data_IF_766646068629
#
_entry.id   IF_766646068629
#
_cell.length_a   1.000
_cell.length_b   1.000
_cell.length_c   1.000
_cell.angle_alpha   90.00
_cell.angle_beta   90.00
_cell.angle_gamma   90.00
#
_symmetry.space_group_name_H-M   'P 1'
#
loop_
_entity.id
_entity.type
_entity.pdbx_description
1 polymer ?
#
# COMPACT_ATOMS: atom_id res chain seq x y z
N UNK A 1 -12.63 -11.03 -22.12
CA UNK A 1 -11.96 -10.76 -20.85
C UNK A 1 -10.30 -10.55 -21.48
N UNK A 2 -10.19 -9.25 -21.25
CA UNK A 2 -8.83 -8.79 -21.78
C UNK A 2 -8.09 -9.29 -20.80
N UNK A 3 -7.31 -10.27 -21.84
CA UNK A 3 -5.82 -10.53 -21.34
C UNK A 3 -4.90 -9.38 -20.71
N UNK A 4 -4.29 -9.57 -19.33
CA UNK A 4 -3.56 -8.59 -18.66
C UNK A 4 -2.19 -8.85 -19.53
N UNK A 5 -1.92 -7.50 -20.04
CA UNK A 5 -0.14 -7.78 -20.75
C UNK A 5 0.82 -8.33 -20.03
N UNK A 6 1.91 -8.83 -21.21
CA UNK A 6 2.89 -9.47 -20.41
C UNK A 6 3.82 -8.78 -19.21
N UNK A 7 4.14 -7.64 -19.83
CA UNK A 7 4.76 -6.90 -19.15
C UNK A 7 4.19 -6.62 -17.32
N UNK A 8 2.85 -6.55 -17.25
CA UNK A 8 2.15 -6.32 -15.93
C UNK A 8 2.21 -8.08 -15.25
N UNK A 9 2.21 -8.80 -15.65
CA UNK A 9 2.37 -10.07 -15.27
C UNK A 9 3.44 -10.74 -15.28
N UNK A 10 4.86 -10.14 -15.65
CA UNK A 10 5.86 -10.27 -15.32
C UNK A 10 6.49 -9.39 -13.88
N UNK A 11 5.91 -8.39 -14.12
CA UNK A 11 5.95 -7.04 -12.91
C UNK A 11 5.29 -8.18 -11.47
N UNK A 12 4.03 -8.44 -11.40
CA UNK A 12 3.11 -8.73 -10.80
C UNK A 12 3.79 -10.09 -10.11
N UNK A 13 4.29 -10.86 -11.13
CA UNK A 13 5.53 -12.36 -10.27
C UNK A 13 6.86 -11.84 -10.00
N UNK A 14 7.09 -10.90 -10.47
CA UNK A 14 8.77 -10.23 -9.40
C UNK A 14 8.17 -9.86 -8.18
N UNK A 15 7.25 -8.80 -8.04
CA UNK A 15 6.78 -8.24 -6.91
C UNK A 15 6.42 -9.62 -5.92
N UNK A 16 5.65 -10.37 -6.27
CA UNK A 16 5.52 -11.58 -5.93
C UNK A 16 6.66 -12.47 -4.92
N UNK A 17 7.80 -12.16 -5.92
CA UNK A 17 8.77 -13.10 -5.62
C UNK A 17 9.42 -12.05 -4.20
N UNK A 18 9.13 -11.21 -4.50
CA UNK A 18 10.15 -10.27 -3.62
C UNK A 18 9.51 -9.75 -2.40
N UNK A 19 8.13 -10.07 -2.45
CA UNK A 19 7.28 -10.45 -1.10
C UNK A 19 7.15 -11.53 -0.48
N UNK A 20 7.56 -12.38 -1.09
CA UNK A 20 7.19 -13.90 -0.53
C UNK A 20 9.08 -13.64 0.22
N UNK A 21 10.12 -13.25 -0.40
CA UNK A 21 11.55 -12.91 0.11
C UNK A 21 11.43 -11.47 1.64
N UNK A 22 10.05 -10.56 1.39
CA UNK A 22 10.31 -10.17 2.61
C UNK A 22 9.66 -10.41 3.79
N UNK A 23 8.52 -11.38 3.42
CA UNK A 23 8.08 -12.16 4.41
C UNK A 23 9.45 -13.00 5.13
N UNK A 24 9.89 -13.61 4.50
CA UNK A 24 11.02 -14.14 5.23
C UNK A 24 11.99 -13.44 6.27
N UNK A 25 11.61 -12.58 6.22
CA UNK A 25 12.82 -11.76 7.45
C UNK A 25 11.88 -10.36 8.32
N UNK A 26 10.65 -10.24 7.81
CA UNK A 26 9.84 -8.77 7.98
C UNK A 26 9.70 -8.97 9.82
N UNK A 27 9.49 -10.16 10.37
CA UNK A 27 8.61 -10.85 11.64
C UNK A 27 10.12 -11.04 12.45
N UNK A 28 11.21 -11.61 11.97
CA UNK A 28 12.55 -11.87 12.30
C UNK A 28 13.71 -11.27 12.57
N UNK A 29 13.70 -9.92 12.04
CA UNK A 29 14.49 -8.87 12.13
C UNK A 29 14.54 -8.35 13.62
N UNK A 30 13.43 -8.19 14.44
CA UNK A 30 13.95 -7.87 15.39
C UNK A 30 14.10 -9.02 16.41
N UNK A 31 14.11 -10.59 16.74
CA UNK A 31 14.14 -11.64 17.29
C UNK A 31 15.83 -11.27 16.55
N UNK A 32 16.61 -12.05 15.30
CA UNK A 32 17.86 -11.66 15.19
C UNK A 32 18.48 -10.48 15.51
N UNK A 33 17.94 -9.60 15.72
CA UNK A 33 19.01 -8.62 16.26
C UNK A 33 18.69 -8.47 17.84
N UNK A 34 17.59 -9.04 18.75
CA UNK A 34 17.53 -9.41 19.61
C UNK A 34 18.10 -10.54 20.35
N UNK A 35 17.41 -11.80 20.26
CA UNK A 35 17.86 -12.91 20.88
C UNK A 35 19.58 -13.75 20.02
N UNK A 36 19.18 -13.38 18.93
CA UNK A 36 20.86 -14.03 18.43
C UNK A 36 21.92 -12.91 18.23
N UNK A 37 21.72 -11.95 18.38
CA UNK A 37 22.52 -11.20 18.32
C UNK A 37 23.24 -10.42 19.66
N UNK A 38 22.13 -10.41 20.73
CA UNK A 38 22.15 -10.34 22.18
C UNK A 38 22.10 -8.36 22.31
N UNK A 39 21.75 -7.72 21.20
CA UNK A 39 21.45 -6.22 21.17
C UNK A 39 20.20 -5.96 22.52
N UNK A 40 20.18 -4.90 23.39
CA UNK A 40 19.51 -4.53 24.15
C UNK A 40 18.35 -4.22 23.47
N UNK A 41 16.70 -4.80 23.98
CA UNK A 41 15.66 -4.24 23.29
C UNK A 41 15.67 -2.65 22.97
N UNK A 42 16.31 -1.86 23.67
CA UNK A 42 15.99 -0.02 23.60
C UNK A 42 16.94 0.10 22.09
N UNK A 43 17.94 -0.79 22.07
CA UNK A 43 19.43 -0.58 20.83
C UNK A 43 18.04 -0.91 19.84
N UNK A 44 17.55 -1.88 19.77
CA UNK A 44 16.96 -2.33 18.37
C UNK A 44 15.79 -1.78 18.33
N UNK A 45 14.77 -0.96 18.98
CA UNK A 45 14.22 0.02 19.01
C UNK A 45 14.46 0.88 18.33
N UNK A 46 15.97 1.51 18.57
CA UNK A 46 16.53 2.54 18.28
C UNK A 46 16.71 2.39 16.99
N UNK A 47 17.51 1.34 16.13
CA UNK A 47 17.50 0.55 15.05
C UNK A 47 16.34 0.88 14.14
N UNK A 48 15.59 0.64 14.63
CA UNK A 48 13.64 0.03 13.92
C UNK A 48 13.46 1.52 13.68
N UNK A 49 13.17 2.96 14.71
CA UNK A 49 13.02 4.05 14.60
C UNK A 49 13.95 4.84 13.44
N UNK A 50 14.99 4.62 13.50
CA UNK A 50 16.35 5.52 12.92
C UNK A 50 15.73 4.91 11.28
N UNK A 51 15.61 3.93 10.81
CA UNK A 51 14.76 3.15 9.77
C UNK A 51 13.21 3.80 9.41
N UNK A 52 12.93 3.72 10.10
CA UNK A 52 11.19 4.62 10.00
C UNK A 52 11.80 6.12 9.68
N UNK A 53 12.46 6.56 10.41
CA UNK A 53 12.43 7.97 10.40
C UNK A 53 14.06 8.00 9.00
N UNK A 54 14.45 7.69 8.75
CA UNK A 54 15.22 7.49 7.16
C UNK A 54 14.24 7.04 5.80
N UNK A 55 13.18 6.42 6.32
CA UNK A 55 12.38 6.11 5.18
C UNK A 55 11.29 7.52 4.59
N UNK A 56 11.14 7.80 6.26
CA UNK A 56 10.29 9.28 6.10
C UNK A 56 11.02 10.35 5.12
N UNK A 57 11.80 10.50 5.36
CA UNK A 57 12.77 11.13 5.03
C UNK A 57 12.64 11.28 3.51
N UNK A 58 13.12 10.18 2.79
CA UNK A 58 13.65 9.62 1.30
C UNK A 58 12.32 9.59 0.64
N UNK A 59 11.10 9.38 1.74
CA UNK A 59 9.86 9.61 0.08
C UNK A 59 9.67 10.40 -0.35
N UNK A 60 9.80 11.80 0.15
CA UNK A 60 9.93 12.82 -0.51
C UNK A 60 10.30 13.07 -2.13
N UNK A 61 12.00 12.91 -1.81
CA UNK A 61 12.95 12.47 -2.36
C UNK A 61 12.73 11.99 -3.49
N UNK A 62 12.61 10.46 -3.09
CA UNK A 62 11.92 9.25 -4.47
C UNK A 62 10.69 9.86 -5.53
N UNK A 63 9.73 10.70 -4.64
CA UNK A 63 8.66 11.34 -5.56
C UNK A 63 9.27 11.88 -6.73
N UNK A 64 10.21 12.96 -7.00
CA UNK A 64 10.72 13.36 -7.99
C UNK A 64 11.77 12.92 -8.40
N UNK A 65 12.67 11.27 -8.16
CA UNK A 65 13.48 10.36 -8.69
C UNK A 65 12.56 9.57 -10.18
N UNK A 66 11.10 9.64 -9.23
CA UNK A 66 10.30 8.67 -10.28
C UNK A 66 10.13 9.68 -11.10
N UNK A 67 9.41 10.91 -11.62
CA UNK A 67 9.20 12.03 -12.21
C UNK A 67 10.40 12.54 -12.77
N UNK A 68 11.37 11.68 -12.76
CA UNK A 68 12.77 12.19 -13.52
C UNK A 68 13.63 10.96 -14.28
N UNK A 69 13.77 10.02 -13.50
CA UNK A 69 14.52 8.88 -13.95
C UNK A 69 13.22 7.65 -14.40
N UNK A 70 12.10 8.28 -14.02
CA UNK A 70 11.03 6.80 -14.66
C UNK A 70 11.05 5.91 -13.35
N UNK A 71 10.08 5.27 -13.01
CA UNK A 71 9.65 4.28 -12.00
C UNK A 71 10.41 3.14 -12.23
N UNK A 72 11.19 2.54 -13.68
CA UNK A 72 11.76 1.46 -13.91
C UNK A 72 13.25 1.21 -13.44
N UNK A 73 13.60 2.60 -13.16
CA UNK A 73 15.15 2.89 -12.61
C UNK A 73 15.36 2.88 -11.50
N UNK A 74 14.03 4.05 -10.91
CA UNK A 74 14.37 4.37 -9.42
C UNK A 74 13.66 2.71 -8.61
N UNK A 75 13.07 2.11 -9.57
CA UNK A 75 12.58 0.50 -8.61
C UNK A 75 13.81 -0.26 -8.46
N UNK A 76 14.29 -0.39 -9.90
CA UNK A 76 15.76 -1.38 -9.77
C UNK A 76 16.45 -0.70 -8.99
N UNK A 77 16.77 0.65 -8.85
CA UNK A 77 17.78 1.38 -7.54
C UNK A 77 17.04 0.40 -6.23
N UNK A 78 16.10 1.07 -5.77
CA UNK A 78 15.41 0.51 -4.62
C UNK A 78 15.65 -1.05 -4.32
N UNK A 79 15.74 -1.82 -5.38
CA UNK A 79 15.67 -2.92 -5.17
C UNK A 79 16.72 -3.62 -4.84
N UNK A 80 17.75 -2.96 -5.02
CA UNK A 80 19.34 -3.59 -5.32
C UNK A 80 19.71 -2.68 -3.97
N UNK A 81 19.47 -1.95 -3.49
CA UNK A 81 19.59 -1.42 -2.23
C UNK A 81 18.79 -2.07 -1.36
N UNK A 82 18.20 -2.27 -1.09
CA UNK A 82 17.29 -3.34 -0.42
C UNK A 82 18.04 -4.56 -0.48
N UNK A 83 18.33 -5.72 -1.26
CA UNK A 83 19.39 -6.83 -1.17
C UNK A 83 20.54 -5.87 -0.50
N UNK A 84 21.21 -4.80 -1.02
CA UNK A 84 22.80 -4.73 -0.46
C UNK A 84 21.80 -4.42 1.53
N UNK A 85 21.11 -4.03 1.77
CA UNK A 85 20.74 -4.13 2.97
C UNK A 85 20.37 -5.04 4.04
N UNK A 86 19.74 -6.33 3.11
CA UNK A 86 19.37 -7.79 3.46
C UNK A 86 21.17 -8.34 3.82
N UNK A 87 21.67 -8.59 2.68
CA UNK A 87 22.97 -9.09 2.76
C UNK A 87 24.34 -8.22 4.09
N UNK A 88 24.21 -6.93 4.19
CA UNK A 88 24.72 -6.04 5.54
C UNK A 88 24.20 -6.79 7.13
N UNK A 89 22.93 -6.85 6.87
CA UNK A 89 22.20 -7.10 8.23
C UNK A 89 22.43 -8.82 8.24
N UNK A 90 22.70 -9.44 7.74
CA UNK A 90 23.28 -10.62 7.74
C UNK A 90 24.32 -11.19 8.55
N UNK A 91 25.18 -10.23 8.45
CA UNK A 91 26.46 -9.99 8.92
C UNK A 91 26.37 -9.01 9.99
N UNK A 92 25.43 -8.34 10.42
CA UNK A 92 25.39 -7.57 11.26
C UNK A 92 25.70 -8.42 12.83
N UNK A 93 26.47 -8.00 13.17
CA UNK A 93 26.88 -8.49 14.63
C UNK A 93 26.60 -7.58 15.86
N UNK A 94 26.53 -6.21 15.82
CA UNK A 94 26.32 -5.10 16.83
C UNK A 94 25.92 -3.95 16.50
N UNK A 95 25.12 -3.20 17.06
CA UNK A 95 24.32 -1.47 16.83
C UNK A 95 25.50 -1.18 15.87
N UNK A 96 26.42 -0.27 15.50
CA UNK A 96 27.52 0.05 14.79
C UNK A 96 27.51 -0.70 13.53
N UNK A 97 27.66 -2.33 13.09
CA UNK A 97 27.28 -2.64 11.83
C UNK A 97 25.40 -3.09 11.75
N UNK A 98 24.68 -2.61 12.03
CA UNK A 98 23.65 -2.63 12.05
C UNK A 98 23.36 -2.05 11.33
N UNK A 99 23.43 -0.55 11.86
CA UNK A 99 22.88 0.84 11.83
C UNK A 99 22.97 1.28 10.14
N UNK A 100 24.00 0.82 9.39
CA UNK A 100 23.91 1.07 7.93
C UNK A 100 23.04 0.15 7.06
N UNK A 101 22.90 -1.12 7.83
CA UNK A 101 22.20 -1.93 7.16
C UNK A 101 20.62 -1.14 7.68
N UNK A 102 20.04 -0.93 8.53
CA UNK A 102 18.95 -0.39 8.95
C UNK A 102 18.95 1.07 8.04
N UNK A 103 19.76 1.87 7.90
CA UNK A 103 19.60 2.82 7.60
C UNK A 103 19.30 2.68 5.86
N UNK A 104 20.18 2.03 5.43
CA UNK A 104 19.60 1.44 3.90
C UNK A 104 18.47 0.65 3.81
N UNK A 105 17.86 -0.20 4.84
CA UNK A 105 16.57 -0.65 4.74
C UNK A 105 15.21 0.56 4.57
N UNK A 106 15.36 1.39 5.48
CA UNK A 106 14.64 2.53 5.53
C UNK A 106 14.70 3.45 4.25
N UNK A 107 15.61 3.93 3.77
CA UNK A 107 16.02 4.10 2.45
C UNK A 107 15.66 3.44 1.35
N UNK A 108 15.07 2.27 1.60
CA UNK A 108 14.65 1.70 0.46
C UNK A 108 13.18 1.08 0.47
N UNK A 109 12.94 0.65 1.62
CA UNK A 109 11.39 0.14 2.01
C UNK A 109 10.26 1.07 1.76
N UNK A 110 10.42 2.29 2.72
CA UNK A 110 9.37 3.34 2.49
C UNK A 110 9.14 3.57 0.82
N UNK A 111 10.29 3.81 0.48
CA UNK A 111 9.97 4.29 -1.32
C UNK A 111 9.71 3.51 -2.17
N UNK A 112 9.96 1.99 -1.97
CA UNK A 112 9.26 0.94 -3.00
C UNK A 112 8.11 1.10 -2.85
N UNK A 113 7.00 1.55 -2.02
CA UNK A 113 5.19 1.28 -2.81
C UNK A 113 4.98 2.37 -3.43
N UNK A 114 5.04 3.76 -2.98
CA UNK A 114 5.01 3.99 -4.76
C UNK A 114 5.91 4.58 -5.80
N UNK A 115 6.99 3.55 -5.80
CA UNK A 115 7.91 3.23 -6.92
C UNK A 115 6.69 2.26 -7.82
N UNK A 116 6.50 1.37 -7.02
CA UNK A 116 5.49 -0.16 -7.12
C UNK A 116 4.46 0.27 -8.08
N UNK A 117 3.48 1.18 -6.89
CA UNK A 117 2.18 2.18 -8.01
C UNK A 117 2.44 2.68 -8.97
N UNK A 118 3.43 3.86 -9.04
CA UNK A 118 3.77 4.29 -10.30
C UNK A 118 4.02 3.54 -11.31
N UNK A 119 4.98 2.22 -11.34
CA UNK A 119 5.19 1.40 -12.20
C UNK A 119 4.28 0.99 -12.75
N UNK A 120 3.06 0.47 -12.14
CA UNK A 120 1.84 -0.45 -11.89
C UNK A 120 1.00 -0.04 -12.76
N UNK A 121 0.96 1.31 -12.81
CA UNK A 121 0.04 2.31 -13.12
C UNK A 121 0.24 2.71 -14.00
N UNK A 122 1.94 2.85 -14.75
CA UNK A 122 2.20 2.88 -15.98
C UNK A 122 1.94 2.12 -16.62
N UNK A 123 2.20 0.51 -16.57
CA UNK A 123 2.24 -0.89 -17.09
C UNK A 123 0.41 -1.06 -17.77
N UNK A 124 -0.83 -0.14 -17.05
CA UNK A 124 -2.10 -0.55 -17.03
C UNK A 124 -2.61 0.63 -17.17
N UNK A 125 -2.24 1.63 -18.21
CA UNK A 125 -3.50 3.23 -18.36
C UNK A 125 -4.56 2.79 -18.60
N UNK A 126 -5.09 1.53 -19.15
CA UNK A 126 -6.93 1.35 -19.09
C UNK A 126 -7.32 1.12 -17.20
N UNK A 127 -7.98 2.28 -17.41
CA UNK A 127 -8.66 2.21 -16.03
C UNK A 127 -9.24 1.03 -15.04
N UNK A 128 -10.16 -0.31 -16.60
CA UNK A 128 -10.49 -1.15 -15.81
C UNK A 128 -9.38 -2.18 -15.71
N UNK A 129 -8.22 -1.97 -16.46
CA UNK A 129 -7.06 -3.03 -16.15
C UNK A 129 -7.11 -2.43 -14.88
N UNK A 130 -6.10 -1.55 -15.30
CA UNK A 130 -5.34 -0.62 -13.51
C UNK A 130 -6.41 -1.03 -12.81
N UNK A 131 -7.16 -0.86 -12.09
CA UNK A 131 -7.95 -1.40 -10.98
C UNK A 131 -7.86 -3.15 -10.70
N UNK A 132 -8.11 -3.65 -11.76
CA UNK A 132 -7.82 -5.07 -11.86
C UNK A 132 -6.39 -5.26 -11.08
N UNK A 133 -5.24 -4.58 -12.10
CA UNK A 133 -3.91 -5.15 -11.69
C UNK A 133 -3.52 -4.72 -10.37
N UNK A 134 -4.61 -3.59 -9.74
CA UNK A 134 -3.87 -3.34 -8.14
C UNK A 134 -4.55 -4.12 -7.26
N UNK A 135 -5.49 -4.77 -7.62
CA UNK A 135 -6.30 -5.64 -6.77
C UNK A 135 -5.36 -7.39 -6.99
N UNK A 136 -5.40 -7.31 -8.07
CA UNK A 136 -4.22 -8.51 -8.32
C UNK A 136 -3.18 -8.39 -7.32
N UNK A 137 -2.36 -7.59 -7.60
CA UNK A 137 -1.08 -7.07 -6.85
C UNK A 137 -1.30 -6.84 -5.39
N UNK A 138 -2.22 -6.16 -4.78
CA UNK A 138 -2.85 -5.98 -3.63
C UNK A 138 -3.02 -7.49 -2.84
N UNK A 139 -3.64 -8.81 -3.50
CA UNK A 139 -3.65 -10.08 -2.76
C UNK A 139 -2.57 -10.59 -3.32
N UNK A 140 -1.99 -10.86 -4.02
CA UNK A 140 -0.94 -11.20 -4.28
C UNK A 140 0.69 -11.13 -3.76
N UNK A 141 0.46 -9.77 -2.97
CA UNK A 141 1.38 -9.29 -2.08
C UNK A 141 1.19 -9.74 -0.53
N UNK A 142 0.09 -9.71 -0.05
CA UNK A 142 -0.54 -10.45 0.93
C UNK A 142 -0.07 -11.78 1.25
N UNK A 143 -0.56 -12.88 0.38
CA UNK A 143 -0.43 -14.04 0.42
C UNK A 143 1.10 -14.50 -0.04
N UNK A 144 2.03 -13.81 -0.25
CA UNK A 144 2.79 -13.52 -0.76
C UNK A 144 3.94 -13.38 0.40
N UNK A 145 3.61 -12.32 1.68
CA UNK A 145 3.95 -12.41 2.35
C UNK A 145 3.77 -13.39 3.58
N UNK A 146 1.94 -13.63 3.89
CA UNK A 146 1.99 -14.95 4.46
C UNK A 146 2.78 -15.88 4.42
N UNK A 147 2.59 -16.46 3.05
CA UNK A 147 3.72 -17.60 2.39
C UNK A 147 5.21 -17.10 3.45
N UNK A 148 5.83 -16.27 2.63
CA UNK A 148 6.98 -16.08 3.43
C UNK A 148 7.04 -15.99 4.97
N UNK A 149 6.49 -15.25 5.86
CA UNK A 149 6.47 -15.53 6.90
C UNK A 149 6.38 -16.48 7.77
N UNK A 150 5.57 -17.59 6.91
CA UNK A 150 5.76 -19.27 7.48
C UNK A 150 6.53 -20.25 7.14
N UNK A 151 7.14 -19.69 5.80
CA UNK A 151 8.77 -20.29 5.75
C UNK A 151 9.87 -19.77 6.25
N UNK A 152 9.77 -18.63 7.10
CA UNK A 152 10.39 -17.89 7.83
C UNK A 152 10.23 -18.56 9.45
N UNK A 153 9.03 -18.62 9.67
CA UNK A 153 9.08 -19.35 11.03
C UNK A 153 9.58 -21.01 11.23
N UNK A 154 9.60 -21.80 10.42
CA UNK A 154 10.13 -22.93 10.25
C UNK A 154 11.30 -23.12 10.14
N UNK A 155 11.80 -22.19 9.39
CA UNK A 155 13.72 -22.15 9.11
C UNK A 155 14.45 -21.65 10.08
N UNK A 156 13.88 -20.48 10.64
CA UNK A 156 14.48 -19.48 11.69
C UNK A 156 14.39 -20.25 13.19
N UNK A 157 15.65 -20.18 13.66
CA UNK A 157 16.11 -21.22 14.45
C UNK A 157 17.33 -20.07 15.74
N UNK A 158 16.98 -19.89 16.81
CA UNK A 158 17.72 -19.21 17.45
C UNK A 158 19.26 -19.90 18.17
N UNK A 159 19.05 -21.23 18.10
CA UNK A 159 20.27 -21.66 18.44
C UNK A 159 21.45 -22.27 17.35
N UNK A 160 20.47 -21.88 16.39
CA UNK A 160 21.41 -21.82 14.84
C UNK A 160 21.33 -20.92 13.98
N UNK A 161 22.42 -19.37 14.25
CA UNK A 161 22.13 -17.88 13.66
C UNK A 161 22.18 -18.26 12.17
N UNK A 162 23.32 -18.61 11.40
CA UNK A 162 22.99 -18.98 9.92
C UNK A 162 21.88 -19.26 9.69
N UNK A 163 20.57 -19.98 10.51
CA UNK A 163 19.34 -19.94 9.80
C UNK A 163 18.68 -18.72 9.18
N UNK A 164 19.13 -17.54 9.95
CA UNK A 164 18.45 -15.82 9.50
C UNK A 164 19.39 -15.30 8.61
N UNK A 165 20.68 -15.66 8.75
CA UNK A 165 21.37 -15.40 7.43
C UNK A 165 20.95 -15.89 6.22
N UNK A 166 20.47 -17.14 5.85
CA UNK A 166 20.18 -17.66 5.14
C UNK A 166 18.40 -16.75 4.79
N UNK A 167 17.67 -16.49 5.20
CA UNK A 167 16.36 -15.32 5.22
C UNK A 167 16.79 -14.56 4.29
N UNK A 168 17.82 -13.76 5.12
CA UNK A 168 18.16 -12.17 4.60
C UNK A 168 18.77 -12.98 3.17
N UNK A 169 19.57 -13.06 3.06
CA UNK A 169 20.60 -13.69 1.79
C UNK A 169 19.08 -14.10 0.59
N UNK A 170 18.35 -15.11 1.53
CA UNK A 170 16.89 -15.46 0.23
C UNK A 170 16.22 -14.26 -0.10
N UNK A 171 15.92 -13.19 0.51
CA UNK A 171 15.54 -12.03 0.90
C UNK A 171 15.93 -11.30 0.00
N UNK A 172 16.91 -10.66 -0.11
CA UNK A 172 18.30 -10.25 -0.67
C UNK A 172 18.49 -10.68 -2.34
N UNK A 173 18.42 -12.27 -2.62
CA UNK A 173 18.12 -12.82 -3.80
C UNK A 173 16.71 -12.70 -4.36
N UNK A 174 15.66 -12.84 -3.84
CA UNK A 174 14.08 -12.83 -4.13
C UNK A 174 14.27 -11.10 -4.73
N UNK A 175 14.60 -10.24 -4.12
CA UNK A 175 15.18 -8.17 -4.69
C UNK A 175 15.88 -8.43 -5.95
N UNK A 176 16.97 -8.90 -6.10
CA UNK A 176 17.84 -9.25 -7.26
C UNK A 176 17.32 -9.65 -7.99
N UNK A 177 16.09 -11.03 -8.17
CA UNK A 177 15.33 -11.46 -8.84
C UNK A 177 14.63 -10.43 -9.35
N UNK A 178 13.40 -9.79 -8.58
CA UNK A 178 12.55 -8.75 -9.35
C UNK A 178 13.39 -7.93 -9.86
N UNK A 179 14.79 -7.71 -9.22
CA UNK A 179 14.90 -6.25 -10.22
C UNK A 179 16.09 -6.52 -11.78
N UNK A 180 16.18 -7.67 -11.92
CA UNK A 180 16.31 -8.86 -13.20
C UNK A 180 15.13 -8.43 -14.29
N UNK A 181 14.25 -8.79 -13.74
CA UNK A 181 12.70 -8.69 -14.41
C UNK A 181 12.57 -6.79 -15.28
N UNK A 182 12.81 -6.07 -14.44
CA UNK A 182 12.46 -4.66 -14.53
C UNK A 182 12.98 -4.27 -15.85
N UNK A 183 14.46 -4.54 -16.54
CA UNK A 183 14.49 -4.54 -17.95
C UNK A 183 13.92 -5.13 -18.98
N UNK A 184 13.01 -5.97 -18.91
CA UNK A 184 12.63 -6.71 -19.55
C UNK A 184 10.95 -6.06 -19.99
N UNK A 185 10.62 -4.83 -18.57
CA UNK A 185 9.65 -3.98 -19.01
C UNK A 185 9.83 -2.96 -19.56
N UNK A 186 7.97 -2.40 -20.16
CA UNK A 186 8.59 -1.13 -21.22
C UNK A 186 9.22 -0.18 -20.10
N UNK A 187 10.29 0.84 -20.94
CA UNK A 187 10.65 2.06 -19.91
C UNK A 187 9.19 2.94 -20.48
N UNK A 188 8.67 3.12 -18.93
CA UNK A 188 7.81 4.51 -19.06
C UNK A 188 7.89 5.61 -18.40
N UNK A 189 9.32 5.98 -19.08
CA UNK A 189 9.93 7.20 -18.53
C UNK A 189 9.40 8.41 -19.92
N UNK A 190 8.66 9.46 -19.52
CA UNK A 190 8.46 10.50 -20.51
C UNK A 190 9.99 11.31 -20.63
N UNK A 191 10.46 11.74 -21.86
CA UNK A 191 11.45 12.88 -21.61
C UNK A 191 10.83 14.08 -21.78
N UNK A 192 11.31 14.84 -20.77
CA UNK A 192 10.22 16.56 -20.83
C UNK A 192 10.97 17.10 -21.59
N UNK A 193 9.93 18.12 -22.33
CA UNK A 193 10.53 18.96 -23.52
C UNK A 193 10.54 19.78 -22.79
N UNK A 194 11.76 20.50 -23.74
CA UNK A 194 12.67 21.86 -23.24
C UNK A 194 11.37 23.00 -23.42
N UNK A 195 11.95 23.85 -21.89
CA UNK A 195 10.71 24.69 -21.56
C UNK A 195 9.23 24.26 -20.70
N UNK A 196 8.89 23.20 -20.65
CA UNK A 196 7.78 22.61 -19.85
C UNK A 196 8.09 23.83 -18.23
N UNK A 197 7.04 23.92 -17.87
CA UNK A 197 7.14 24.44 -16.54
C UNK A 197 7.48 23.20 -15.36
N UNK A 198 8.09 23.61 -14.38
CA UNK A 198 8.77 22.82 -12.99
C UNK A 198 7.61 22.88 -12.12
N UNK A 199 6.47 21.44 -12.37
CA UNK A 199 5.62 21.13 -11.20
C UNK A 199 6.19 20.24 -9.97
N UNK A 200 5.83 21.30 -8.44
CA UNK A 200 6.61 20.68 -7.76
C UNK A 200 5.57 20.18 -6.96
N UNK A 201 5.51 19.58 -5.75
CA UNK A 201 4.74 19.56 -4.33
C UNK A 201 3.51 20.40 -4.42
N UNK A 202 3.97 21.64 -4.57
CA UNK A 202 2.35 22.61 -4.03
C UNK A 202 1.41 22.61 -5.23
N UNK A 203 2.00 21.81 -6.66
CA UNK A 203 0.98 22.38 -7.28
C UNK A 203 0.12 21.14 -7.24
N UNK A 204 0.99 20.05 -6.68
CA UNK A 204 -0.36 18.63 -6.55
C UNK A 204 -1.00 19.07 -5.39
N UNK A 205 -0.42 19.59 -4.22
CA UNK A 205 -1.84 20.19 -3.43
C UNK A 205 -2.57 21.11 -3.70
N UNK A 206 -2.06 22.11 -4.50
CA UNK A 206 -2.99 22.98 -5.23
C UNK A 206 -4.65 22.37 -5.66
N UNK A 207 -4.31 20.73 -6.64
CA UNK A 207 -5.54 20.32 -6.88
C UNK A 207 -6.57 20.18 -5.81
N UNK A 208 -7.69 19.94 -5.94
CA UNK A 208 -8.50 20.21 -5.06
C UNK A 208 -8.95 18.93 -4.40
N UNK A 209 -9.51 18.16 -5.97
CA UNK A 209 -9.58 16.52 -6.05
C UNK A 209 -8.49 15.75 -5.17
N UNK A 210 -7.34 15.96 -5.87
CA UNK A 210 -6.19 15.26 -5.31
C UNK A 210 -5.71 15.38 -4.03
N UNK A 211 -5.60 17.18 -3.21
CA UNK A 211 -5.68 17.10 -2.34
C UNK A 211 -7.04 16.37 -0.73
N UNK A 212 -7.68 16.14 -1.45
CA UNK A 212 -9.31 15.21 -0.83
C UNK A 212 -8.44 13.64 -0.85
N UNK A 213 -8.23 13.17 -1.74
CA UNK A 213 -7.59 11.75 -1.70
C UNK A 213 -6.50 11.68 -0.90
N UNK A 214 -5.20 12.83 -0.61
CA UNK A 214 -4.19 12.49 0.30
C UNK A 214 -4.56 12.39 1.32
N UNK A 215 -5.73 13.28 1.99
CA UNK A 215 -6.29 13.22 3.53
C UNK A 215 -7.11 11.90 3.95
N UNK A 216 -7.68 11.68 2.53
CA UNK A 216 -8.71 10.06 2.70
C UNK A 216 -7.42 9.02 2.77
N UNK A 217 -5.80 9.08 2.01
CA UNK A 217 -4.92 8.36 2.12
C UNK A 217 -3.92 8.77 3.63
N UNK A 218 -4.21 9.72 4.29
CA UNK A 218 -3.62 9.63 5.89
C UNK A 218 -4.34 8.64 6.18
N UNK A 219 -6.38 9.19 6.55
CA UNK A 219 -6.64 8.96 7.31
C UNK A 219 -6.71 6.94 7.30
N UNK A 220 -6.72 6.55 6.02
CA UNK A 220 -6.59 5.00 5.73
C UNK A 220 -4.79 4.59 6.49
N UNK A 221 -4.11 5.37 6.48
CA UNK A 221 -2.91 4.86 6.62
C UNK A 221 -2.45 4.89 8.10
N UNK A 222 -3.51 6.16 9.13
CA UNK A 222 -3.77 5.68 10.36
C UNK A 222 -4.71 4.60 11.22
N UNK A 223 -6.19 4.89 10.07
CA UNK A 223 -7.28 4.00 10.51
C UNK A 223 -7.40 2.80 10.31
N UNK A 224 -6.37 2.38 9.33
CA UNK A 224 -6.60 1.26 8.33
C UNK A 224 -5.25 0.44 9.01
N UNK A 225 -4.06 0.75 8.26
CA UNK A 225 -2.69 -0.01 8.32
C UNK A 225 -2.12 0.41 9.68
N UNK A 226 -1.41 1.37 10.37
CA UNK A 226 -0.74 1.47 11.36
C UNK A 226 -1.65 1.07 12.57
N UNK A 227 -2.68 1.59 12.52
CA UNK A 227 -3.74 1.09 13.65
C UNK A 227 -3.83 -0.44 14.24
N UNK A 228 -4.05 -0.72 12.70
CA UNK A 228 -4.23 -2.50 13.43
C UNK A 228 -2.97 -3.15 13.35
N UNK A 229 -1.74 -2.99 12.55
CA UNK A 229 -0.18 -3.92 13.43
C UNK A 229 0.09 -3.18 14.77
N UNK A 230 -0.59 -1.97 15.29
CA UNK A 230 -0.03 -1.85 17.09
C UNK A 230 -1.21 -1.89 17.53
N UNK A 231 -1.92 -1.54 17.41
CA UNK A 231 -3.22 -1.57 17.81
C UNK A 231 -4.60 -2.82 18.25
N UNK A 232 -4.71 -4.00 16.97
CA UNK A 232 -5.10 -5.31 17.23
C UNK A 232 -4.25 -5.79 18.36
N UNK A 233 -2.98 -6.03 18.37
CA UNK A 233 -2.31 -7.09 19.56
C UNK A 233 -2.48 -5.89 21.07
N UNK A 234 -2.02 -4.84 21.02
CA UNK A 234 -2.51 -4.13 22.09
C UNK A 234 -3.81 -4.13 22.67
N UNK A 235 -4.93 -3.26 21.99
CA UNK A 235 -6.08 -3.71 22.64
C UNK A 235 -6.71 -5.06 23.21
N UNK A 236 -6.29 -6.12 21.96
CA UNK A 236 -6.58 -7.51 22.22
C UNK A 236 -6.00 -7.80 23.52
N UNK A 237 -5.06 -7.68 23.86
CA UNK A 237 -4.33 -8.29 24.87
C UNK A 237 -4.36 -7.74 26.68
N UNK A 238 -4.59 -6.00 25.94
CA UNK A 238 -4.91 -5.33 27.56
C UNK A 238 -6.38 -5.33 27.69
N UNK A 239 -7.48 -4.90 26.74
CA UNK A 239 -8.45 -4.51 26.70
C UNK A 239 -9.42 -5.85 26.77
N UNK A 240 -9.36 -6.63 25.47
CA UNK A 240 -10.16 -7.94 25.36
C UNK A 240 -9.93 -8.73 26.30
N UNK A 241 -8.61 -9.09 27.07
CA UNK A 241 -8.03 -10.28 27.70
C UNK A 241 -7.99 -11.19 27.17
N UNK A 242 -7.30 -11.20 25.04
CA UNK A 242 -7.70 -12.34 24.63
C UNK A 242 -6.16 -12.43 24.15
N UNK A 243 -5.74 -14.34 24.18
CA UNK A 243 -4.63 -14.43 24.15
C UNK A 243 -4.11 -14.30 22.93
N UNK A 244 -2.76 -14.40 23.03
CA UNK A 244 -2.16 -13.90 21.77
C UNK A 244 -2.27 -14.75 20.50
N UNK A 245 -1.85 -16.23 20.93
CA UNK A 245 -2.33 -16.98 19.73
C UNK A 245 -3.86 -16.42 18.85
N UNK A 246 -4.56 -16.82 19.84
CA UNK A 246 -6.65 -16.06 19.08
C UNK A 246 -6.13 -14.63 18.02
N UNK A 247 -5.14 -13.70 18.71
CA UNK A 247 -5.07 -12.64 17.80
C UNK A 247 -3.95 -13.06 16.57
N UNK A 248 -3.28 -14.03 16.81
CA UNK A 248 -2.42 -14.86 16.04
C UNK A 248 -3.70 -15.38 14.58
N UNK A 249 -4.17 -16.29 15.41
CA UNK A 249 -5.24 -17.08 14.63
C UNK A 249 -6.43 -15.96 13.63
N UNK A 250 -6.63 -14.77 14.14
CA UNK A 250 -7.37 -13.87 13.89
C UNK A 250 -6.62 -13.15 12.77
N UNK A 251 -5.71 -12.71 12.51
CA UNK A 251 -4.35 -12.63 11.45
C UNK A 251 -4.53 -13.35 9.85
N UNK A 252 -4.63 -14.56 10.39
CA UNK A 252 -4.55 -15.76 9.46
C UNK A 252 -6.16 -15.66 8.55
N UNK A 253 -7.06 -15.23 9.45
CA UNK A 253 -8.66 -15.14 9.12
C UNK A 253 -8.53 -13.88 8.07
N UNK A 254 -8.25 -12.58 8.66
CA UNK A 254 -8.07 -11.76 7.90
C UNK A 254 -7.50 -12.11 6.56
N UNK A 255 -6.59 -12.73 6.38
CA UNK A 255 -5.59 -12.93 4.89
C UNK A 255 -6.84 -13.67 4.65
N UNK A 256 -6.78 -14.59 4.59
CA UNK A 256 -7.76 -16.19 4.19
C UNK A 256 -9.36 -15.30 3.33
N UNK A 257 -10.02 -14.42 4.03
CA UNK A 257 -11.20 -13.38 3.81
C UNK A 257 -10.75 -12.69 2.80
N UNK A 258 -9.18 -11.88 2.42
CA UNK A 258 -9.09 -11.26 2.02
C UNK A 258 -8.55 -11.40 0.30
N UNK A 259 -8.26 -12.90 0.65
CA UNK A 259 -8.06 -13.84 -0.87
C UNK A 259 -9.39 -14.38 -0.92
N UNK A 260 -9.89 -14.49 -0.02
CA UNK A 260 -11.29 -14.99 -1.01
C UNK A 260 -12.23 -13.63 -1.47
N UNK A 261 -12.63 -12.71 -0.44
CA UNK A 261 -13.23 -11.58 -1.04
C UNK A 261 -12.85 -10.82 -2.51
N UNK A 262 -11.47 -11.51 -2.62
CA UNK A 262 -11.01 -10.04 -3.79
C UNK A 262 -11.74 -10.19 -4.96
N UNK A 263 -12.24 -11.50 -5.31
CA UNK A 263 -12.68 -11.64 -6.95
C UNK A 263 -14.05 -11.15 -6.78
N UNK A 264 -15.02 -11.41 -5.92
CA UNK A 264 -16.05 -10.88 -6.03
C UNK A 264 -16.44 -9.28 -5.72
N UNK A 265 -15.43 -8.81 -4.56
CA UNK A 265 -15.44 -7.56 -4.43
C UNK A 265 -15.18 -6.43 -5.66
N UNK A 266 -13.73 -6.93 -6.48
CA UNK A 266 -13.64 -6.46 -7.53
C UNK A 266 -14.48 -6.15 -8.51
N UNK A 267 -15.64 -7.41 -8.85
CA UNK A 267 -16.80 -7.35 -9.82
C UNK A 267 -17.79 -6.85 -9.32
N UNK A 268 -17.86 -6.21 -7.79
CA UNK A 268 -18.28 -4.95 -7.41
C UNK A 268 -18.01 -3.84 -7.54
N UNK A 269 -16.62 -3.54 -7.46
CA UNK A 269 -16.58 -1.73 -7.00
C UNK A 269 -16.40 -1.57 -8.85
N UNK A 270 -16.33 -2.83 -9.40
CA UNK A 270 -16.43 -1.83 -11.00
C UNK A 270 -17.48 -1.53 -11.87
N UNK A 271 -18.44 -1.74 -10.90
CA UNK A 271 -19.56 -1.25 -10.83
C UNK A 271 -20.03 -0.14 -10.26
N UNK A 272 -19.44 0.47 -9.40
CA UNK A 272 -19.50 1.98 -8.53
C UNK A 272 -18.61 2.79 -8.98
N UNK A 273 -19.04 4.02 -9.06
CA UNK A 273 -18.37 5.00 -8.35
C UNK A 273 -17.10 5.23 -7.36
N UNK A 274 -16.05 5.09 -7.83
CA UNK A 274 -14.81 5.65 -7.00
C UNK A 274 -15.07 5.85 -5.29
N UNK A 275 -15.33 7.25 -6.14
CA UNK A 275 -15.90 7.86 -4.26
C UNK A 275 -16.93 7.47 -3.73
N UNK A 276 -17.69 6.67 -4.25
CA UNK A 276 -18.92 5.60 -3.57
C UNK A 276 -17.65 4.87 -2.72
N UNK A 277 -17.28 3.87 -3.82
CA UNK A 277 -16.35 2.48 -3.24
C UNK A 277 -15.37 3.06 -1.84
N UNK A 278 -14.92 4.25 -1.95
CA UNK A 278 -14.26 5.13 -0.93
C UNK A 278 -15.08 5.28 0.39
N UNK A 279 -15.90 6.27 0.15
CA UNK A 279 -16.76 5.54 1.37
C UNK A 279 -17.39 4.55 1.61
N UNK A 280 -17.53 3.65 1.27
CA UNK A 280 -18.15 2.19 1.24
C UNK A 280 -17.25 1.26 2.25
N UNK A 281 -16.06 1.86 1.50
CA UNK A 281 -14.43 1.11 2.68
C UNK A 281 -14.61 1.64 3.63
N UNK A 282 -14.92 3.35 3.85
CA UNK A 282 -14.75 4.07 4.92
C UNK A 282 -15.73 3.28 6.11
N UNK A 283 -16.93 3.21 5.70
CA UNK A 283 -18.31 2.58 6.59
C UNK A 283 -17.64 1.44 7.18
N UNK A 284 -17.33 0.27 6.20
CA UNK A 284 -17.03 -1.03 6.58
C UNK A 284 -15.86 -0.95 7.39
N UNK A 285 -14.58 -0.48 7.46
CA UNK A 285 -13.34 0.02 8.86
C UNK A 285 -13.95 0.65 9.75
N UNK A 286 -14.80 1.26 9.30
CA UNK A 286 -15.93 2.29 10.98
C UNK A 286 -16.41 0.83 11.23
N UNK A 287 -17.28 0.46 11.28
CA UNK A 287 -17.87 -0.96 11.64
C UNK A 287 -17.15 -2.22 11.75
N UNK A 288 -15.86 -1.91 11.77
CA UNK A 288 -15.45 -3.26 12.07
C UNK A 288 -14.04 -2.86 13.61
N UNK A 289 -13.71 -1.40 13.26
CA UNK A 289 -13.82 -0.72 14.54
C UNK A 289 -14.48 -0.81 15.71
N UNK A 290 -15.80 -0.31 15.53
CA UNK A 290 -16.84 -0.64 16.14
C UNK A 290 -16.96 -2.15 16.66
N UNK A 291 -17.14 -2.74 16.29
CA UNK A 291 -17.28 -4.44 16.92
C UNK A 291 -16.00 -4.42 17.49
N UNK A 292 -15.09 -4.22 16.96
CA UNK A 292 -13.82 -4.17 17.61
C UNK A 292 -13.63 -3.84 19.35
N UNK A 293 -14.20 -2.47 18.64
CA UNK A 293 -14.54 -1.86 20.36
C UNK A 293 -15.49 -2.38 21.55
N UNK A 294 -16.28 -3.60 20.91
CA UNK A 294 -17.10 -4.15 22.06
C UNK A 294 -16.33 -5.48 22.41
N UNK A 295 -15.67 -5.93 21.96
CA UNK A 295 -14.51 -6.46 23.28
C UNK A 295 -13.80 -6.11 24.32
N UNK A 296 -13.70 -4.99 24.41
CA UNK A 296 -13.43 -4.30 25.56
C UNK A 296 -14.99 -4.30 26.66
N UNK A 297 -15.96 -4.81 26.15
CA UNK A 297 -17.42 -4.89 27.19
C UNK A 297 -17.24 -6.00 27.99
N UNK A 298 -18.43 -5.65 29.04
CA UNK A 298 -18.19 -7.06 30.32
C UNK A 298 -19.22 -8.33 29.84
N UNK A 299 -18.90 -8.69 28.53
CA UNK A 299 -19.55 -9.83 27.69
C UNK A 299 -18.45 -11.13 28.02
N UNK A 300 -18.75 -12.12 27.48
CA UNK A 300 -18.66 -13.90 27.77
C UNK A 300 -17.56 -13.65 26.82
N UNK A 301 -16.19 -14.25 27.39
CA UNK A 301 -14.77 -14.66 26.88
C UNK A 301 -14.75 -15.11 24.96
N UNK A 302 -16.16 -15.82 24.59
CA UNK A 302 -16.42 -16.09 23.76
C UNK A 302 -16.74 -15.21 22.91
N UNK A 303 -17.59 -14.00 23.39
CA UNK A 303 -17.89 -13.05 22.72
C UNK A 303 -16.69 -11.72 22.64
N UNK A 304 -15.81 -11.75 23.29
CA UNK A 304 -14.62 -11.62 22.90
C UNK A 304 -13.63 -11.53 22.29
N UNK A 305 -13.79 -12.99 21.90
CA UNK A 305 -13.13 -13.80 20.88
C UNK A 305 -13.99 -13.64 19.26
N UNK A 306 -15.17 -13.82 19.22
CA UNK A 306 -15.93 -13.13 18.34
C UNK A 306 -16.01 -12.14 17.63
N UNK A 307 -15.76 -10.99 18.46
CA UNK A 307 -15.50 -9.30 18.35
C UNK A 307 -14.41 -9.33 17.46
N UNK A 308 -13.13 -10.12 18.03
CA UNK A 308 -11.59 -10.21 17.34
C UNK A 308 -12.10 -10.55 15.80
N UNK A 309 -12.47 -11.93 16.14
CA UNK A 309 -12.53 -12.70 14.49
C UNK A 309 -13.37 -11.95 13.86
N UNK A 310 -14.71 -11.06 14.09
CA UNK A 310 -15.83 -10.00 13.18
C UNK A 310 -14.64 -8.83 13.15
N UNK A 311 -14.16 -8.55 13.43
CA UNK A 311 -13.24 -7.23 13.25
C UNK A 311 -12.32 -7.63 12.17
N UNK A 312 -11.13 -8.82 12.84
CA UNK A 312 -10.76 -9.33 11.63
C UNK A 312 -10.73 -9.02 9.94
N UNK A 313 -12.16 -9.88 10.12
CA UNK A 313 -12.49 -10.69 8.81
C UNK A 313 -13.54 -9.30 8.23
N UNK A 314 -13.99 -8.38 8.79
CA UNK A 314 -14.70 -7.01 8.46
C UNK A 314 -13.67 -6.18 7.81
N UNK A 315 -12.21 -6.01 8.47
CA UNK A 315 -11.59 -5.19 8.42
C UNK A 315 -10.84 -5.44 6.79
N UNK A 316 -10.83 -6.76 6.58
CA UNK A 316 -10.11 -7.56 5.36
C UNK A 316 -11.12 -7.16 4.15
N UNK A 317 -12.46 -6.99 4.54
CA UNK A 317 -13.66 -6.53 3.47
C UNK A 317 -13.39 -5.54 2.91
N UNK A 318 -12.82 -4.19 3.92
CA UNK A 318 -12.67 -3.04 4.06
C UNK A 318 -11.52 -2.61 2.38
N UNK A 319 -10.31 -3.46 3.35
CA UNK A 319 -8.90 -4.05 2.59
C UNK A 319 -9.39 -4.14 1.14
N UNK A 320 -9.86 -5.00 0.69
CA UNK A 320 -10.48 -5.59 -0.53
C UNK A 320 -10.74 -4.55 -1.28
N UNK A 321 -11.78 -3.79 -0.78
CA UNK A 321 -12.43 -2.57 -1.49
C UNK A 321 -11.82 -1.21 -1.53
N UNK A 322 -10.45 -1.06 -0.86
CA UNK A 322 -9.47 0.17 -0.58
C UNK A 322 -8.53 0.05 -2.02
N UNK A 323 -8.04 -1.45 -1.81
CA UNK A 323 -6.62 -2.02 -2.76
C UNK A 323 -7.08 -1.76 -4.44
N UNK A 324 -8.33 -2.24 -4.94
CA UNK A 324 -8.52 -1.49 -6.08
C UNK A 324 -9.13 -0.48 -6.37
N UNK A 325 -9.37 0.81 -5.28
CA UNK A 325 -10.08 2.49 -5.67
C UNK A 325 -8.91 3.11 -5.40
N UNK A 326 -8.00 3.46 -3.99
CA UNK A 326 -7.03 4.39 -3.82
C UNK A 326 -6.14 4.65 -5.13
N UNK A 327 -5.14 3.54 -5.14
CA UNK A 327 -4.36 3.78 -5.98
C UNK A 327 -4.77 3.94 -7.41
N UNK A 328 -6.06 3.58 -8.44
CA UNK A 328 -6.47 4.45 -9.38
C UNK A 328 -7.07 5.37 -9.02
N UNK A 329 -7.79 5.77 -8.36
CA UNK A 329 -8.23 7.01 -7.93
C UNK A 329 -7.31 8.25 -7.93
N UNK A 330 -6.06 8.00 -7.27
CA UNK A 330 -4.31 8.90 -7.59
C UNK A 330 -4.31 9.20 -8.64
N UNK A 331 -4.13 8.01 -9.52
CA UNK A 331 -3.58 8.32 -10.63
C UNK A 331 -4.72 8.46 -11.43
N UNK A 332 -6.05 8.80 -11.56
CA UNK A 332 -7.08 9.50 -12.48
C UNK A 332 -6.86 11.06 -12.22
N UNK A 333 -6.69 11.65 -11.12
CA UNK A 333 -6.49 12.67 -10.92
C UNK A 333 -5.09 13.23 -11.14
N UNK A 334 -3.98 12.46 -11.71
CA UNK A 334 -2.56 12.95 -11.81
C UNK A 334 -2.05 12.96 -13.27
N UNK A 335 -1.43 13.57 -14.00
CA UNK A 335 -0.92 13.09 -15.05
C UNK A 335 0.52 12.23 -14.72
N UNK A 336 0.95 11.76 -15.78
CA UNK A 336 2.17 11.13 -15.95
C UNK A 336 3.52 11.67 -15.14
N UNK A 337 3.52 13.30 -15.90
CA UNK A 337 4.67 13.92 -14.60
C UNK A 337 4.69 14.40 -13.61
N UNK A 338 3.37 14.03 -12.79
CA UNK A 338 3.60 14.39 -11.41
C UNK A 338 2.71 12.99 -10.47
N UNK A 339 2.75 12.00 -11.48
CA UNK A 339 2.34 10.83 -11.13
C UNK A 339 3.01 10.07 -9.19
N UNK A 340 4.23 10.30 -9.86
CA UNK A 340 5.82 10.04 -8.68
C UNK A 340 5.53 10.18 -7.62
N UNK A 341 5.21 11.74 -7.87
CA UNK A 341 4.81 12.85 -6.54
C UNK A 341 4.02 12.59 -5.73
N UNK A 342 2.48 12.35 -6.14
CA UNK A 342 1.50 12.30 -5.66
C UNK A 342 1.37 10.39 -5.07
N UNK A 343 1.93 10.01 -5.37
CA UNK A 343 2.17 8.52 -4.92
C UNK A 343 2.98 8.26 -3.69
N UNK A 344 4.29 9.47 -4.27
CA UNK A 344 5.21 9.85 -2.92
C UNK A 344 4.91 10.29 -1.78
N UNK A 345 3.97 11.58 -2.19
CA UNK A 345 3.07 12.13 -0.85
C UNK A 345 2.19 11.16 -0.22
N UNK A 346 1.47 10.16 -0.82
CA UNK A 346 0.24 9.32 -0.38
C UNK A 346 1.33 7.99 0.72
N UNK A 347 2.63 8.04 0.65
CA UNK A 347 3.79 7.13 0.95
C UNK A 347 3.87 7.85 1.74
N UNK A 348 4.59 9.05 2.25
CA UNK A 348 4.77 9.84 3.34
C UNK A 348 3.76 9.90 3.90
N UNK A 349 2.02 10.41 4.08
CA UNK A 349 1.34 9.93 4.96
C UNK A 349 1.22 8.91 5.52
N UNK A 350 1.44 7.95 4.72
CA UNK A 350 1.69 6.18 5.36
C UNK A 350 2.69 5.78 6.78
N UNK A 351 3.72 6.75 6.03
CA UNK A 351 5.01 6.53 6.79
C UNK A 351 5.13 6.98 8.54
N UNK A 352 4.31 8.66 8.13
CA UNK A 352 3.70 9.29 9.27
C UNK A 352 3.44 8.83 10.46
N UNK A 353 1.95 7.81 9.65
CA UNK A 353 0.78 7.14 10.26
C UNK A 353 1.66 5.98 11.27
N UNK A 354 2.46 4.82 10.53
CA UNK A 354 3.44 3.76 11.02
C UNK A 354 3.95 4.38 12.20
N UNK A 355 4.90 5.88 12.00
CA UNK A 355 5.22 6.19 12.94
C UNK A 355 4.45 6.83 14.57
N UNK A 356 3.32 7.32 14.27
CA UNK A 356 2.94 8.06 14.82
C UNK A 356 1.76 7.34 15.86
N UNK A 357 1.33 6.22 14.93
CA UNK A 357 0.03 5.64 15.50
C UNK A 357 -0.14 5.10 16.46
N UNK A 358 1.84 4.04 16.61
CA UNK A 358 1.55 3.03 17.89
C UNK A 358 2.09 3.76 19.12
N UNK A 359 2.60 4.88 18.95
CA UNK A 359 2.45 6.12 20.42
C UNK A 359 1.13 6.32 20.93
N UNK A 360 0.54 7.06 20.25
CA UNK A 360 -1.06 7.03 20.38
C UNK A 360 -2.25 6.00 20.94
N UNK A 361 -1.27 5.17 20.05
CA UNK A 361 -2.48 3.80 20.28
C UNK A 361 -1.86 3.25 22.19
N UNK A 362 -0.80 3.05 21.86
CA UNK A 362 -0.24 2.15 23.34
C UNK A 362 -0.48 3.22 24.60
N UNK A 363 -0.03 4.65 24.09
CA UNK A 363 -0.41 5.71 25.41
C UNK A 363 -1.53 5.64 26.00
N UNK A 364 -2.79 5.81 24.77
CA UNK A 364 -4.47 5.74 25.22
C UNK A 364 -4.87 4.35 25.63
N UNK A 365 -4.41 3.62 25.82
CA UNK A 365 -5.01 1.83 26.03
C UNK A 365 -4.03 1.80 27.63
N UNK A 366 -2.52 2.38 27.26
CA UNK A 366 -2.22 2.07 28.69
C UNK A 366 -2.89 3.13 30.26
N UNK A 367 -3.51 4.86 29.25
CA UNK A 367 -3.99 5.48 30.07
C UNK A 367 -5.50 4.60 30.52
N UNK A 368 -5.91 3.74 30.54
CA UNK A 368 -7.03 3.05 30.23
C UNK A 368 -7.87 3.84 29.22
N UNK A 369 -7.53 4.65 28.64
CA UNK A 369 -8.78 5.31 27.60
C UNK A 369 -9.15 4.92 26.22
N UNK A 370 -8.91 3.93 26.03
CA UNK A 370 -9.56 2.74 24.89
C UNK A 370 -10.69 3.20 24.16
N UNK A 371 -11.55 3.40 24.86
CA UNK A 371 -13.08 3.60 24.38
C UNK A 371 -12.45 5.22 23.57
N UNK A 372 -11.88 6.35 23.88
CA UNK A 372 -11.32 7.20 23.11
C UNK A 372 -10.29 6.98 21.67
N UNK A 373 -9.91 5.79 21.97
CA UNK A 373 -9.06 4.87 20.81
C UNK A 373 -9.92 4.84 19.65
N UNK A 374 -10.92 3.71 19.99
CA UNK A 374 -11.20 3.38 19.23
C UNK A 374 -12.26 4.18 18.52
N UNK A 375 -13.11 5.48 18.90
CA UNK A 375 -13.84 6.54 18.71
C UNK A 375 -13.12 7.42 17.69
N UNK A 376 -11.19 7.46 18.20
CA UNK A 376 -10.66 8.54 17.37
C UNK A 376 -10.59 7.96 15.86
N UNK A 377 -10.50 6.19 15.93
CA UNK A 377 -10.39 5.40 14.71
C UNK A 377 -12.04 5.14 13.83
N UNK A 378 -12.92 5.23 14.57
CA UNK A 378 -14.44 5.50 13.75
C UNK A 378 -14.55 6.84 13.30
N UNK A 379 -14.07 7.55 14.05
CA UNK A 379 -14.68 9.46 13.55
C UNK A 379 -12.76 9.32 12.33
N UNK A 380 -12.20 8.91 12.06
CA UNK A 380 -11.06 9.14 11.16
C UNK A 380 -11.54 8.13 9.65
N UNK A 381 -12.34 6.87 9.96
CA UNK A 381 -12.97 5.77 8.97
C UNK A 381 -14.13 6.70 8.41
N UNK A 382 -14.87 7.31 9.49
CA UNK A 382 -16.04 8.65 8.78
C UNK A 382 -15.76 9.59 8.25
N UNK A 383 -14.13 10.15 8.48
CA UNK A 383 -13.76 11.31 7.86
C UNK A 383 -13.31 11.01 6.63
N UNK A 384 -12.52 9.50 6.05
CA UNK A 384 -12.72 9.22 4.69
C UNK A 384 -14.37 8.86 4.26
N UNK A 385 -15.55 8.50 4.42
CA UNK A 385 -17.01 8.44 4.34
C UNK A 385 -17.26 9.83 3.34
N UNK A 386 -16.78 10.99 4.48
CA UNK A 386 -17.14 12.56 4.44
C UNK A 386 -16.29 13.00 2.94
N UNK A 387 -15.08 12.63 3.00
CA UNK A 387 -14.22 12.48 1.63
C UNK A 387 -15.07 11.92 0.62
N UNK A 388 -15.28 10.92 0.46
CA UNK A 388 -16.09 10.40 -0.67
C UNK A 388 -17.24 10.71 -0.90
N UNK A 389 -17.86 11.21 -0.14
CA UNK A 389 -19.12 12.20 -0.37
C UNK A 389 -18.81 13.28 -1.33
N UNK A 390 -17.95 14.28 -0.71
CA UNK A 390 -17.10 15.59 -1.35
C UNK A 390 -16.66 15.11 -2.83
N UNK A 391 -16.21 13.84 -2.88
CA UNK A 391 -15.19 13.81 -4.11
C UNK A 391 -16.17 13.56 -4.91
N UNK A 392 -17.10 12.86 -4.65
CA UNK A 392 -18.51 12.18 -5.78
C UNK A 392 -19.24 13.72 -6.55
N UNK A 393 -18.94 15.18 -5.29
CA UNK A 393 -19.82 16.19 -6.23
C UNK A 393 -18.68 16.88 -6.89
N UNK A 394 -17.12 17.14 -6.52
CA UNK A 394 -16.08 17.29 -7.34
C UNK A 394 -15.53 17.01 -8.58
N UNK A 395 -15.17 15.29 -8.67
CA UNK A 395 -15.13 14.90 -9.79
C UNK A 395 -16.01 14.96 -10.65
N UNK A 396 -15.50 14.96 -12.03
CA UNK A 396 -16.08 14.44 -13.43
C UNK A 396 -16.28 13.30 -13.16
N UNK A 397 -17.37 12.78 -13.92
CA UNK A 397 -17.63 11.16 -14.52
C UNK A 397 -16.89 10.37 -14.63
N UNK A 398 -16.15 11.28 -15.77
CA UNK A 398 -14.79 9.77 -16.24
C UNK A 398 -13.68 9.88 -15.12
N UNK A 399 -13.19 10.69 -14.52
CA UNK A 399 -12.31 10.55 -13.21
C UNK A 399 -12.93 9.33 -12.14
N UNK A 400 -14.19 9.87 -11.98
CA UNK A 400 -15.04 8.91 -10.86
C UNK A 400 -15.30 7.87 -11.65
N UNK A 401 -15.62 7.76 -12.42
CA UNK A 401 -16.25 6.50 -12.85
C UNK A 401 -14.72 4.92 -13.52
N UNK A 402 -15.36 3.63 -13.15
CA UNK A 402 -13.85 3.11 -13.68
C UNK A 402 -14.38 2.01 -15.03
N UNK A 403 -15.41 2.38 -15.63
CA UNK A 403 -15.92 1.94 -17.00
C UNK A 403 -15.79 3.39 -18.17
N UNK A 404 -15.57 3.87 -18.88
CA UNK A 404 -15.10 5.06 -19.66
C UNK A 404 -16.43 5.01 -20.29
N UNK A 405 -17.25 6.38 -20.35
CA UNK A 405 -18.20 6.95 -20.91
C UNK A 405 -18.67 6.32 -22.30
N UNK A 406 -19.40 5.45 -22.35
CA UNK A 406 -20.01 4.96 -23.88
C UNK A 406 -19.14 6.42 -24.88
N UNK A 407 -18.49 6.23 -25.64
CA UNK A 407 -17.71 6.99 -26.73
C UNK A 407 -19.33 7.36 -27.20
N UNK A 408 -19.25 8.58 -26.94
CA UNK A 408 -20.49 9.83 -27.86
C UNK A 408 -20.22 9.98 -29.57
N UNK A 409 -21.03 8.89 -30.15
CA UNK A 409 -20.94 8.82 -31.65
C UNK A 409 -20.32 10.40 -32.27
N UNK A 410 -19.03 10.41 -32.10
CA UNK A 410 -18.90 11.78 -33.08
C UNK A 410 -19.39 11.85 -34.07
N UNK A 411 -20.61 12.70 -34.21
CA UNK A 411 -21.57 12.81 -35.40
C UNK A 411 -20.75 12.84 -36.48
N UNK A 412 -20.87 12.02 -37.56
CA UNK A 412 -20.00 11.85 -38.36
C UNK A 412 -20.02 13.62 -39.12
N UNK A 413 -18.77 13.74 -38.94
CA UNK A 413 -18.20 15.08 -40.02
C UNK A 413 -19.27 14.99 -41.74
N UNK A 414 -20.13 15.69 -41.52
CA UNK A 414 -21.04 15.94 -42.62
C UNK A 414 -20.47 15.17 -43.88
N UNK A 415 -21.06 14.47 -44.68
CA UNK A 415 -20.41 13.94 -45.98
C UNK A 415 -20.70 15.32 -46.72
N UNK A 416 -19.71 15.78 -47.24
CA UNK A 416 -19.33 17.00 -48.20
C UNK A 416 -20.05 16.42 -49.35
N UNK A 417 -21.33 17.02 -49.45
CA UNK A 417 -21.96 16.97 -50.70
C UNK A 417 -20.84 17.41 -51.47
N UNK A 418 -20.41 17.21 -52.66
CA UNK A 418 -19.60 17.52 -53.97
C UNK A 418 -20.91 18.34 -54.41
N UNK A 419 -21.53 19.09 -54.31
CA UNK A 419 -22.25 19.87 -55.44
C UNK A 419 -20.71 20.36 -56.48
N UNK A 420 -21.05 19.60 -57.43
CA UNK A 420 -20.47 19.47 -58.46
C UNK A 420 -21.31 20.08 -59.54
N UNK A 421 -21.48 21.31 -60.06
CA UNK A 421 -22.39 22.34 -60.69
C UNK A 421 -21.84 21.73 -62.12
N UNK A 422 -23.03 21.74 -62.97
CA UNK A 422 -22.95 20.61 -64.27
C UNK A 422 -21.90 21.82 -65.82
N UNK A 423 -21.02 23.12 -65.18
CA UNK A 423 -20.54 23.65 -65.98
C UNK A 423 -19.34 23.59 -65.09
N UNK A 424 -18.43 22.83 -64.55
CA UNK A 424 -17.27 22.30 -64.57
C UNK A 424 -15.99 23.19 -63.68
N UNK A 425 -16.72 24.55 -62.84
CA UNK A 425 -15.55 25.41 -62.06
C UNK A 425 -15.79 25.40 -60.95
N UNK A 426 -14.95 25.15 -59.93
CA UNK A 426 -15.02 25.16 -58.34
C UNK A 426 -15.33 26.72 -57.74
N UNK A 427 -16.10 26.67 -57.04
CA UNK A 427 -16.17 27.50 -56.73
C UNK A 427 -16.34 27.13 -54.50
#
# INVERSE_FOLDING_TARGET
>A
MTRTPRATRLFLAGNTVSMTGTGLVIAFTLIYLHQVRGLALPVVGALLAVSAATGLIVVPTCGVLLDRLGARTVLAGILVGQAVAQVLLAWAHNAATALPAMLLYGATWAPMFPALRTMLAGLTPEPVMQQRAFAINFTAQNAALGVGTTIGAVLASITHPGSFQVLFLANAVSCLLFAAVLPLLPNLRRPRAHGEPRIGYRDVLAHRGLRLVMVASLFLAFTGYAAFDSGLPAFSTVQAHVSAHVVALSLTVNTAFIVAAQLIVLRVVRRVRRSVALAAAGLILAASWAIFGLAALPITPAGRIACVFGFTALFGLGETVVAPTMGPLVNSLTDDRVRGRANSLSAFGQSLALIVCPAIATGLIAAGAAAVWIGLLCLGCLGMVAIGAVLRRTLTDEQDSVTPAPAVPTATAGRGRNLINKDGDLV
#
